data_IF_120311073631
#
_entry.id   IF_120311073631
#
_cell.length_a   1.000
_cell.length_b   1.000
_cell.length_c   1.000
_cell.angle_alpha   90.00
_cell.angle_beta   90.00
_cell.angle_gamma   90.00
#
_symmetry.space_group_name_H-M   'P 1'
#
loop_
_entity.id
_entity.type
_entity.pdbx_description
1 polymer ?
#
# COMPACT_ATOMS: atom_id res chain seq x y z
N UNK A 1 -2.61 4.27 -14.73
CA UNK A 1 -1.95 4.04 -16.05
C UNK A 1 -1.76 2.66 -15.72
N UNK A 2 -2.04 1.07 -16.93
CA UNK A 2 -1.96 0.04 -17.03
C UNK A 2 -2.48 -0.87 -15.59
N UNK A 3 -3.86 -0.62 -15.70
CA UNK A 3 -5.05 -0.93 -14.29
C UNK A 3 -4.77 -2.74 -14.53
N UNK A 4 -4.33 -2.87 -16.28
CA UNK A 4 -4.73 -4.20 -16.55
C UNK A 4 -3.63 -5.01 -16.59
N UNK A 5 -2.74 -4.42 -16.50
CA UNK A 5 -1.52 -5.38 -16.13
C UNK A 5 -1.07 -5.11 -14.17
N UNK A 6 -1.73 -4.56 -13.36
CA UNK A 6 -1.30 -4.80 -12.26
C UNK A 6 -1.53 -6.58 -11.55
N UNK A 7 -2.78 -6.81 -11.99
CA UNK A 7 -2.91 -8.56 -11.42
C UNK A 7 -2.35 -9.75 -12.27
N UNK A 8 -1.80 -9.61 -13.47
CA UNK A 8 -1.30 -10.54 -13.88
C UNK A 8 0.21 -10.25 -13.28
N UNK A 9 0.93 -8.77 -13.08
CA UNK A 9 2.24 -8.56 -12.45
C UNK A 9 1.97 -9.54 -11.24
N UNK A 10 1.47 -9.09 -10.75
CA UNK A 10 1.03 -9.67 -8.82
C UNK A 10 1.23 -10.97 -9.14
N UNK A 11 0.45 -11.94 -9.89
CA UNK A 11 0.21 -13.13 -10.09
C UNK A 11 1.69 -13.82 -10.14
N UNK A 12 2.42 -12.80 -11.23
CA UNK A 12 3.25 -13.60 -11.84
C UNK A 12 5.00 -13.43 -10.95
N UNK A 13 4.36 -12.46 -10.30
CA UNK A 13 5.72 -12.53 -8.90
C UNK A 13 5.53 -13.33 -7.91
N UNK A 14 4.35 -13.44 -7.76
CA UNK A 14 3.92 -14.79 -6.53
C UNK A 14 4.48 -15.91 -6.81
N UNK A 15 4.05 -16.68 -8.01
CA UNK A 15 4.30 -17.79 -8.61
C UNK A 15 5.70 -17.55 -8.98
N UNK A 16 6.53 -17.27 -8.62
CA UNK A 16 8.18 -17.25 -8.37
C UNK A 16 8.60 -17.17 -6.87
N UNK A 17 7.65 -17.55 -5.93
CA UNK A 17 8.04 -17.37 -4.43
C UNK A 17 6.96 -19.10 -4.17
N UNK A 18 6.31 -19.61 -6.02
CA UNK A 18 5.35 -20.89 -5.61
C UNK A 18 4.12 -20.35 -4.60
N UNK A 19 3.92 -19.14 -4.37
CA UNK A 19 2.79 -18.18 -3.65
C UNK A 19 1.38 -18.34 -4.68
N UNK A 20 0.48 -19.13 -5.02
CA UNK A 20 -1.05 -18.70 -5.50
C UNK A 20 -1.51 -17.17 -5.09
N UNK A 21 -1.88 -16.88 -5.78
CA UNK A 21 -3.03 -14.78 -5.85
C UNK A 21 -4.30 -15.67 -4.75
N UNK A 22 -4.39 -15.43 -3.17
CA UNK A 22 -5.71 -15.48 -2.41
C UNK A 22 -5.93 -14.20 -2.11
N UNK A 23 -7.23 -13.97 -3.02
CA UNK A 23 -7.96 -12.37 -2.77
C UNK A 23 -8.77 -12.66 -1.32
N UNK A 24 -9.21 -11.67 -0.63
CA UNK A 24 -10.15 -11.61 0.54
C UNK A 24 -11.82 -11.23 -0.23
N UNK A 25 -12.48 -11.79 -0.17
CA UNK A 25 -13.58 -11.85 -0.52
C UNK A 25 -14.64 -10.98 -1.03
N UNK A 26 -14.48 -9.89 -1.21
CA UNK A 26 -14.11 -8.25 -1.59
C UNK A 26 -13.17 -7.88 -2.61
N UNK A 27 -12.46 -9.09 -2.85
CA UNK A 27 -11.60 -8.50 -4.35
C UNK A 27 -12.50 -8.29 -5.80
N UNK A 28 -12.26 -6.36 -6.08
CA UNK A 28 -12.14 -6.29 -7.26
C UNK A 28 -11.06 -5.57 -7.52
N UNK A 29 -11.05 -6.19 -9.45
CA UNK A 29 -9.68 -5.99 -10.24
C UNK A 29 -9.55 -4.52 -10.30
N UNK A 30 -10.56 -3.62 -10.22
CA UNK A 30 -10.22 -2.12 -10.62
C UNK A 30 -9.90 -1.53 -9.20
N UNK A 31 -10.42 -2.22 -8.24
CA UNK A 31 -10.03 -1.35 -6.91
C UNK A 31 -8.31 -0.80 -7.15
N UNK A 32 -8.44 0.18 -6.43
CA UNK A 32 -6.99 0.56 -6.55
C UNK A 32 -6.12 0.04 -4.81
N UNK A 33 -7.61 -0.81 -4.02
CA UNK A 33 -6.34 -1.26 -2.49
C UNK A 33 -7.16 -2.67 -3.00
N UNK A 34 -6.21 -3.81 -2.75
CA UNK A 34 -5.98 -5.17 -2.96
C UNK A 34 -5.84 -5.37 -1.39
N UNK A 35 -6.82 -6.60 -0.77
CA UNK A 35 -6.65 -7.57 0.26
C UNK A 35 -6.09 -8.34 0.12
N UNK A 36 -4.72 -9.02 0.46
CA UNK A 36 -4.32 -10.46 -0.19
C UNK A 36 -4.10 -11.42 1.20
N UNK A 37 -4.81 -12.46 1.30
CA UNK A 37 -4.05 -13.50 2.43
C UNK A 37 -3.18 -14.57 2.14
N UNK A 38 -2.29 -15.06 3.24
CA UNK A 38 -1.55 -16.06 3.52
C UNK A 38 -0.15 -15.55 2.88
N UNK A 39 0.02 -14.69 3.02
CA UNK A 39 1.60 -13.89 2.71
C UNK A 39 1.85 -13.83 3.92
N UNK A 40 3.48 -14.10 3.83
CA UNK A 40 4.55 -13.45 5.05
C UNK A 40 5.06 -12.20 4.77
N UNK A 41 5.68 -11.91 5.34
CA UNK A 41 6.50 -10.07 4.98
C UNK A 41 7.53 -10.67 4.15
N UNK A 42 8.18 -11.27 4.47
CA UNK A 42 9.14 -11.81 3.77
C UNK A 42 8.38 -11.70 1.98
N UNK A 43 7.55 -12.75 1.96
CA UNK A 43 6.53 -13.19 0.23
C UNK A 43 6.65 -11.65 -0.23
N UNK A 44 5.77 -10.60 0.69
CA UNK A 44 5.42 -9.24 0.46
C UNK A 44 6.44 -8.68 -0.18
N UNK A 45 7.62 -8.74 0.61
CA UNK A 45 9.07 -7.64 0.19
C UNK A 45 9.55 -8.61 -0.93
N UNK A 46 9.43 -9.65 -1.25
CA UNK A 46 9.66 -10.42 -2.56
C UNK A 46 9.07 -9.93 -3.34
N UNK A 47 8.25 -9.87 -3.50
CA UNK A 47 6.89 -9.05 -4.98
C UNK A 47 7.42 -7.47 -4.85
N UNK A 48 7.12 -6.87 -3.95
CA UNK A 48 7.32 -5.48 -4.05
C UNK A 48 9.04 -4.88 -4.13
N UNK A 49 10.01 -5.62 -4.15
CA UNK A 49 11.07 -5.41 -4.38
C UNK A 49 11.21 -5.52 -5.90
N UNK A 50 10.39 -5.89 -6.71
CA UNK A 50 10.00 -6.20 -8.22
C UNK A 50 8.66 -5.51 -8.73
N UNK A 51 7.83 -5.07 -8.17
CA UNK A 51 6.62 -4.97 -8.53
C UNK A 51 6.61 -3.48 -9.18
N UNK A 52 6.24 -3.02 -10.18
CA UNK A 52 6.73 -1.75 -10.75
C UNK A 52 4.64 -1.23 -10.82
N UNK A 53 3.65 -1.82 -10.84
CA UNK A 53 2.34 -1.29 -10.62
C UNK A 53 1.84 -1.16 -9.34
N UNK A 54 2.43 -1.98 -8.68
CA UNK A 54 1.83 -1.37 -7.23
C UNK A 54 2.57 -0.51 -6.45
N UNK A 55 2.36 0.09 -5.68
CA UNK A 55 2.65 1.12 -4.92
C UNK A 55 3.64 1.25 -4.03
N UNK A 56 2.76 0.56 -2.69
CA UNK A 56 3.14 0.08 -1.27
C UNK A 56 2.25 -1.09 -1.00
N UNK A 57 3.10 -1.40 -0.05
CA UNK A 57 2.35 -2.87 0.26
C UNK A 57 2.49 -2.99 2.45
N UNK A 58 0.94 -2.76 2.69
CA UNK A 58 0.86 -2.98 4.10
C UNK A 58 0.55 -3.96 4.72
N UNK A 59 0.44 -4.35 6.09
CA UNK A 59 -0.01 -5.24 6.90
C UNK A 59 -1.02 -4.57 7.22
N UNK A 60 -2.46 -5.58 6.97
CA UNK A 60 -3.72 -4.91 7.59
C UNK A 60 -4.03 -5.47 8.90
N UNK A 61 -4.34 -3.79 9.52
CA UNK A 61 -4.69 -4.14 10.99
C UNK A 61 -6.03 -4.21 11.23
N UNK A 62 -6.28 -3.21 10.42
CA UNK A 62 -8.03 -2.74 10.80
C UNK A 62 -8.54 -2.11 9.45
N UNK A 63 -9.81 -2.06 9.16
CA UNK A 63 -10.64 -1.86 8.52
C UNK A 63 -12.09 -1.55 8.36
N UNK A 64 -12.46 -1.09 7.55
CA UNK A 64 -14.41 -0.37 7.76
C UNK A 64 -14.66 0.55 6.73
N UNK A 65 -16.02 0.54 6.77
CA UNK A 65 -16.70 1.29 6.16
C UNK A 65 -16.82 2.79 6.91
N UNK A 66 -16.74 3.00 8.47
CA UNK A 66 -17.13 3.93 9.27
C UNK A 66 -16.23 3.72 9.65
N UNK A 67 -15.46 5.13 11.03
CA UNK A 67 -14.42 5.21 11.77
C UNK A 67 -15.25 4.16 13.41
N UNK A 68 -16.26 3.87 12.97
CA UNK A 68 -16.55 3.03 14.51
C UNK A 68 -16.00 1.49 13.94
N UNK A 69 -16.45 1.51 12.90
CA UNK A 69 -15.99 -0.57 12.11
C UNK A 69 -14.60 -0.54 11.75
N UNK A 70 -13.81 0.50 11.81
CA UNK A 70 -12.28 0.60 11.84
C UNK A 70 -11.82 0.47 13.20
N UNK A 71 -12.44 1.50 14.24
CA UNK A 71 -12.03 0.57 15.65
C UNK A 71 -12.58 -0.47 15.74
N UNK A 72 -13.59 -0.86 15.83
CA UNK A 72 -14.24 -2.55 16.18
C UNK A 72 -12.97 -3.23 15.60
N UNK A 73 -12.92 -3.13 14.20
CA UNK A 73 -11.67 -4.20 13.42
C UNK A 73 -10.42 -3.62 14.23
N UNK A 74 -9.92 -2.91 14.58
CA UNK A 74 -8.61 -2.85 15.34
C UNK A 74 -7.96 -3.52 16.00
N UNK A 75 -9.56 -3.21 17.52
CA UNK A 75 -9.78 -3.71 18.82
C UNK A 75 -9.49 -5.06 19.00
N UNK A 76 -10.26 -6.13 17.61
CA UNK A 76 -10.27 -7.04 17.60
C UNK A 76 -9.17 -7.51 16.84
N UNK A 77 -7.76 -7.02 16.57
CA UNK A 77 -6.80 -8.01 16.04
C UNK A 77 -5.40 -7.89 16.44
N UNK A 78 -5.02 -9.07 16.54
CA UNK A 78 -3.88 -9.71 17.70
C UNK A 78 -3.43 -8.71 18.17
N UNK A 79 -3.30 -8.54 19.70
CA UNK A 79 -2.02 -7.53 20.50
C UNK A 79 -1.24 -8.57 20.23
N UNK A 80 -1.08 -9.73 20.55
CA UNK A 80 0.45 -10.03 19.88
C UNK A 80 1.24 -10.19 18.74
N UNK A 81 0.67 -9.46 17.85
CA UNK A 81 0.96 -9.37 16.13
C UNK A 81 1.28 -7.70 16.46
N UNK A 82 0.70 -7.18 17.38
CA UNK A 82 0.68 -5.35 17.28
C UNK A 82 2.13 -4.90 18.49
N UNK A 83 2.38 -6.10 19.31
CA UNK A 83 3.00 -5.46 20.49
C UNK A 83 4.74 -5.17 19.96
N UNK A 84 5.26 -5.91 19.39
CA UNK A 84 6.42 -5.32 18.51
C UNK A 84 6.80 -4.45 17.88
N UNK A 85 5.59 -3.42 17.34
CA UNK A 85 5.82 -2.37 16.47
C UNK A 85 4.84 -0.90 17.55
N UNK A 86 4.61 -1.15 18.64
CA UNK A 86 3.52 -0.14 19.61
C UNK A 86 4.69 -0.18 21.13
N UNK A 87 5.55 -0.50 21.25
CA UNK A 87 6.48 -0.39 22.48
C UNK A 87 7.16 0.89 22.41
N UNK A 88 7.20 0.95 23.73
CA UNK A 88 7.61 2.33 24.04
C UNK A 88 8.92 3.16 23.58
N UNK A 89 9.93 2.17 23.79
CA UNK A 89 11.22 2.14 23.10
C UNK A 89 11.33 2.48 21.51
N UNK A 90 10.33 2.70 21.04
CA UNK A 90 10.08 2.24 19.04
C UNK A 90 9.48 3.90 19.20
N UNK A 91 10.18 4.13 17.46
CA UNK A 91 9.59 5.42 17.27
C UNK A 91 8.90 5.23 15.96
N UNK A 92 7.74 5.82 16.17
CA UNK A 92 6.81 5.53 14.74
C UNK A 92 6.37 7.36 14.10
N UNK A 93 5.66 7.02 12.85
CA UNK A 93 5.16 7.70 12.07
C UNK A 93 3.47 7.44 11.59
N UNK A 94 2.58 8.06 11.74
CA UNK A 94 1.20 7.54 11.05
C UNK A 94 1.02 8.89 10.05
N UNK A 95 0.71 8.07 8.69
CA UNK A 95 0.83 8.73 7.36
C UNK A 95 -0.69 8.91 7.13
N UNK A 96 -1.39 9.38 6.72
CA UNK A 96 -2.43 9.39 5.58
C UNK A 96 -2.39 9.19 4.37
N UNK A 97 -3.04 8.48 3.75
CA UNK A 97 -3.26 8.62 1.91
C UNK A 97 -4.59 8.97 1.88
N UNK A 98 -5.27 9.07 0.89
CA UNK A 98 -6.29 9.05 0.45
C UNK A 98 -6.57 8.59 -1.30
N UNK A 99 -7.23 7.87 -1.49
CA UNK A 99 -7.76 8.01 -3.01
C UNK A 99 -8.59 8.61 -3.34
N UNK A 100 -8.25 9.63 -4.44
CA UNK A 100 -9.51 10.18 -5.51
C UNK A 100 -9.76 11.80 -4.60
N UNK A 101 -9.33 11.79 -3.45
CA UNK A 101 -9.60 13.42 -2.37
C UNK A 101 -8.03 13.29 -1.98
N UNK A 102 -8.09 15.18 -1.79
CA UNK A 102 -6.62 15.81 -1.68
C UNK A 102 -7.39 16.40 -0.06
N UNK A 103 -6.73 15.91 1.31
CA UNK A 103 -6.28 15.95 2.34
C UNK A 103 -5.28 17.59 2.38
N UNK A 104 -6.53 18.27 3.08
CA UNK A 104 -5.93 19.49 3.64
C UNK A 104 -4.92 18.90 5.00
N UNK A 105 -3.45 19.98 5.38
CA UNK A 105 -2.99 19.45 6.29
C UNK A 105 -3.88 18.92 7.82
N UNK A 106 -4.33 20.20 8.26
CA UNK A 106 -5.25 20.50 9.18
C UNK A 106 -6.13 18.95 9.63
N UNK A 107 -6.97 18.38 8.38
CA UNK A 107 -7.58 17.07 8.46
C UNK A 107 -6.74 16.01 8.66
N UNK A 108 -5.69 16.13 8.61
CA UNK A 108 -4.82 14.70 8.25
C UNK A 108 -4.82 14.49 9.82
N UNK A 109 -4.16 15.68 10.25
CA UNK A 109 -3.64 15.34 12.10
C UNK A 109 -5.04 15.21 12.70
N UNK A 110 -6.18 15.81 12.58
CA UNK A 110 -7.63 15.15 13.32
C UNK A 110 -8.35 13.65 12.99
N UNK A 111 -7.58 13.24 11.71
CA UNK A 111 -7.63 11.81 11.76
C UNK A 111 -6.76 11.19 12.36
N UNK A 112 -5.38 11.74 12.65
CA UNK A 112 -5.15 10.96 13.06
C UNK A 112 -4.81 10.76 14.75
N UNK A 113 -5.47 11.91 15.25
CA UNK A 113 -5.75 12.46 16.64
C UNK A 113 -6.93 11.34 17.24
N UNK A 114 -7.83 11.14 15.90
CA UNK A 114 -8.93 10.38 15.85
C UNK A 114 -8.51 8.80 16.54
N UNK A 115 -7.38 8.43 16.03
CA UNK A 115 -6.37 7.03 16.57
C UNK A 115 -6.37 6.97 17.90
N UNK A 116 -6.11 7.90 18.69
CA UNK A 116 -5.52 7.88 20.08
C UNK A 116 -6.07 6.44 20.97
N UNK A 117 -7.21 6.01 20.63
CA UNK A 117 -8.03 4.70 21.10
C UNK A 117 -6.18 3.51 21.14
N UNK A 118 -5.45 3.89 20.09
CA UNK A 118 -4.69 2.39 20.21
C UNK A 118 -3.39 2.85 20.96
N UNK A 119 -3.03 1.23 21.32
CA UNK A 119 -1.98 0.97 22.36
C UNK A 119 -1.00 1.76 21.87
N UNK A 120 -0.11 2.95 21.36
CA UNK A 120 0.76 3.46 20.82
C UNK A 120 1.17 4.23 22.16
N UNK A 121 2.32 3.06 22.24
CA UNK A 121 3.50 3.77 23.62
C UNK A 121 4.98 4.15 23.03
N UNK A 122 4.99 4.13 21.91
CA UNK A 122 6.11 4.66 21.16
C UNK A 122 6.67 6.04 21.46
N UNK A 123 7.51 6.65 20.62
CA UNK A 123 7.51 8.32 20.67
C UNK A 123 7.42 8.56 18.67
N UNK A 124 7.15 9.63 18.66
CA UNK A 124 6.46 9.97 17.70
C UNK A 124 7.83 10.68 16.40
N UNK A 125 8.08 10.63 15.66
CA UNK A 125 9.34 10.65 14.93
C UNK A 125 8.84 10.78 13.75
N UNK A 126 9.07 12.13 13.12
CA UNK A 126 8.58 12.41 11.52
C UNK A 126 9.86 12.25 10.44
N UNK A 127 10.99 12.16 11.01
CA UNK A 127 12.11 12.11 10.35
C UNK A 127 12.90 10.85 10.03
N UNK A 128 13.02 10.64 11.35
CA UNK A 128 13.28 8.71 11.66
C UNK A 128 12.60 8.10 11.93
N UNK A 129 11.50 7.55 11.67
CA UNK A 129 10.61 6.41 12.61
C UNK A 129 10.98 5.12 12.16
N UNK A 130 10.86 4.28 12.94
CA UNK A 130 11.46 3.01 12.90
C UNK A 130 9.80 2.32 12.16
N UNK A 131 8.86 2.60 12.64
CA UNK A 131 7.60 1.69 12.25
C UNK A 131 6.71 3.04 11.01
N UNK A 132 6.13 2.36 10.47
CA UNK A 132 5.51 3.49 9.32
C UNK A 132 3.96 2.72 9.62
N UNK A 133 3.23 3.66 9.90
CA UNK A 133 1.19 3.14 9.91
C UNK A 133 1.11 4.20 8.82
N UNK A 134 -0.24 3.77 8.22
CA UNK A 134 -0.95 4.35 7.37
C UNK A 134 -2.52 3.91 7.77
N UNK A 135 -2.53 5.36 7.44
CA UNK A 135 -4.65 5.51 7.29
C UNK A 135 -4.35 5.46 6.00
N UNK A 136 -5.37 4.71 5.23
CA UNK A 136 -5.91 4.70 3.85
C UNK A 136 -7.24 4.66 4.06
N UNK A 137 -7.49 5.72 3.45
CA UNK A 137 -9.04 5.92 2.80
C UNK A 137 -9.29 5.94 1.46
N UNK A 138 -10.63 5.38 0.74
CA UNK A 138 -10.73 5.14 -0.34
C UNK A 138 -11.77 6.15 -0.61
N UNK A 139 -12.27 7.51 -1.49
CA UNK A 139 -13.22 7.78 -1.90
C UNK A 139 -13.91 7.12 -2.78
N UNK A 140 -13.41 6.10 -3.56
CA UNK A 140 -14.26 5.95 -5.03
C UNK A 140 -13.03 6.13 -6.08
N UNK A 141 -13.98 5.37 -7.70
CA UNK A 141 -12.94 6.02 -8.52
C UNK A 141 -14.10 7.11 -9.69
N UNK A 142 -14.81 7.85 -9.26
CA UNK A 142 -15.58 8.93 -9.82
C UNK A 142 -15.12 10.45 -9.11
N UNK A 143 -13.74 10.79 -10.05
CA UNK A 143 -13.29 11.83 -9.93
C UNK A 143 -14.46 13.01 -9.77
N UNK A 144 -15.71 13.08 -10.28
CA UNK A 144 -16.41 14.16 -10.61
C UNK A 144 -17.59 13.74 -9.19
N UNK A 145 -17.78 12.81 -8.81
CA UNK A 145 -18.50 13.23 -7.38
C UNK A 145 -18.13 12.04 -6.53
N UNK A 146 -17.31 13.19 -5.97
CA UNK A 146 -16.04 12.74 -4.28
C UNK A 146 -17.05 12.55 -3.39
N UNK A 147 -17.38 11.90 -2.58
CA UNK A 147 -18.05 11.73 -1.68
C UNK A 147 -17.67 12.44 -0.16
N UNK A 148 -18.15 13.16 0.42
CA UNK A 148 -17.79 13.96 1.71
C UNK A 148 -17.04 12.50 2.58
N UNK A 149 -17.63 11.43 2.87
CA UNK A 149 -17.17 10.43 3.35
C UNK A 149 -16.34 9.12 2.69
N UNK A 150 -14.96 8.68 3.39
CA UNK A 150 -14.63 7.41 2.53
C UNK A 150 -15.39 6.44 2.42
N UNK A 151 -15.56 5.81 1.26
CA UNK A 151 -16.30 4.37 1.25
C UNK A 151 -15.69 3.45 2.12
N UNK A 152 -14.61 3.74 2.05
CA UNK A 152 -14.14 2.56 2.56
C UNK A 152 -12.77 3.21 3.40
N UNK A 153 -11.79 2.77 4.66
CA UNK A 153 -10.82 3.03 5.46
C UNK A 153 -10.14 1.88 5.67
N UNK A 154 -8.46 1.71 5.54
CA UNK A 154 -8.09 0.73 6.23
C UNK A 154 -6.52 1.38 7.20
N UNK A 155 -6.49 0.57 8.03
CA UNK A 155 -5.35 1.33 8.99
C UNK A 155 -4.10 -0.47 8.81
N UNK A 156 -2.94 0.17 8.83
CA UNK A 156 -1.83 -0.67 8.96
C UNK A 156 -0.88 -0.19 8.88
N UNK A 157 0.19 -1.36 9.16
CA UNK A 157 1.78 -0.96 8.97
C UNK A 157 2.31 -0.96 7.74
N UNK A 158 3.11 -0.09 7.28
CA UNK A 158 3.78 -0.36 5.87
C UNK A 158 5.04 -1.16 6.06
N UNK A 159 5.14 -2.30 5.36
CA UNK A 159 6.17 -3.35 4.81
C UNK A 159 7.47 -2.84 3.63
N UNK A 160 6.81 -2.53 2.73
CA UNK A 160 7.37 -2.04 1.59
C UNK A 160 6.62 -1.18 0.09
N UNK A 161 7.49 -0.46 -0.21
CA UNK A 161 7.38 -0.01 -1.25
C UNK A 161 7.54 -0.85 -3.02
N UNK A 162 7.02 -0.28 -4.11
CA UNK A 162 7.24 -1.18 -5.46
C UNK A 162 8.86 -0.42 -5.87
N UNK A 163 9.19 -0.45 -6.93
CA UNK A 163 9.62 -0.01 -8.08
C UNK A 163 9.65 0.80 -8.65
N UNK A 164 8.21 1.52 -8.82
CA UNK A 164 7.65 2.39 -9.83
C UNK A 164 8.54 3.62 -10.20
N UNK A 165 9.62 3.84 -9.33
CA UNK A 165 11.01 4.79 -9.46
C UNK A 165 11.66 4.60 -10.71
N UNK A 166 12.11 3.17 -11.00
CA UNK A 166 12.64 2.68 -11.57
C UNK A 166 12.00 3.33 -13.15
N UNK A 167 10.91 3.15 -12.75
CA UNK A 167 10.15 3.84 -14.75
C UNK A 167 10.56 4.90 -14.98
N UNK A 168 10.99 5.75 -14.18
CA UNK A 168 11.81 7.13 -14.08
C UNK A 168 12.61 7.18 -14.90
N UNK A 169 13.99 6.41 -13.62
CA UNK A 169 15.07 6.40 -13.93
C UNK A 169 15.84 5.71 -14.97
N UNK A 170 14.63 4.59 -15.61
CA UNK A 170 15.29 4.09 -16.48
C UNK A 170 14.24 4.59 -17.89
N UNK A 171 14.30 5.53 -18.03
CA UNK A 171 13.14 6.40 -19.19
C UNK A 171 13.68 6.76 -19.99
N UNK A 172 12.98 6.20 -21.43
CA UNK A 172 14.18 6.72 -22.89
C UNK A 172 14.97 8.32 -23.11
N UNK A 173 14.45 9.59 -22.16
CA UNK A 173 15.20 10.34 -22.27
C UNK A 173 15.82 11.05 -21.58
N UNK A 174 16.25 10.13 -20.21
CA UNK A 174 17.57 9.62 -19.63
C UNK A 174 19.11 9.40 -20.43
N UNK A 175 18.39 8.33 -21.67
CA UNK A 175 19.87 7.78 -21.95
C UNK A 175 20.16 7.99 -22.95
N UNK A 176 21.61 7.56 -22.69
CA UNK A 176 23.17 7.76 -23.47
C UNK A 176 22.53 7.82 -25.00
N UNK A 177 21.96 6.80 -25.07
CA UNK A 177 21.39 6.56 -27.13
C UNK A 177 20.10 6.06 -26.68
N UNK A 178 19.73 6.67 -27.61
CA UNK A 178 18.00 6.67 -27.97
C UNK A 178 17.62 6.07 -29.56
N UNK A 179 16.94 4.81 -29.38
CA UNK A 179 16.67 4.48 -30.59
C UNK A 179 15.56 4.67 -30.67
N UNK A 180 14.98 4.73 -32.11
CA UNK A 180 13.22 4.99 -32.41
C UNK A 180 12.48 4.22 -32.23
N UNK A 181 13.06 2.73 -31.94
CA UNK A 181 12.07 1.64 -31.58
C UNK A 181 11.96 1.33 -29.98
N UNK A 182 13.07 2.11 -29.24
CA UNK A 182 12.85 1.89 -27.98
C UNK A 182 11.80 2.00 -27.09
N UNK A 183 11.43 0.35 -26.29
CA UNK A 183 10.29 0.22 -25.36
C UNK A 183 10.10 1.33 -24.45
N UNK A 184 9.15 1.54 -23.94
CA UNK A 184 8.37 2.00 -22.77
C UNK A 184 9.30 1.34 -21.45
N UNK A 185 9.74 2.14 -20.75
CA UNK A 185 10.79 1.37 -19.54
C UNK A 185 9.39 0.79 -18.46
N UNK A 186 8.33 1.04 -18.11
CA UNK A 186 7.24 0.94 -17.69
C UNK A 186 6.97 -0.78 -18.26
N UNK A 187 6.46 -0.77 -19.42
CA UNK A 187 6.18 -1.93 -19.96
C UNK A 187 7.26 -3.06 -20.13
N UNK A 188 8.46 -2.60 -20.02
CA UNK A 188 9.46 -3.45 -20.14
C UNK A 188 9.65 -4.22 -18.49
N UNK A 189 9.64 -3.39 -17.62
CA UNK A 189 9.62 -3.84 -16.29
C UNK A 189 8.39 -4.85 -16.34
N UNK A 190 7.39 -4.69 -16.62
CA UNK A 190 6.02 -5.56 -16.84
C UNK A 190 6.02 -6.63 -17.11
N UNK A 191 6.78 -6.66 -18.47
CA UNK A 191 7.19 -7.72 -19.16
C UNK A 191 7.89 -8.88 -18.96
N UNK A 192 9.14 -8.17 -18.07
CA UNK A 192 10.13 -9.06 -17.10
C UNK A 192 9.57 -9.68 -15.87
N UNK A 193 8.57 -9.05 -15.33
CA UNK A 193 8.27 -9.47 -14.17
C UNK A 193 6.82 -10.92 -14.96
N UNK A 194 6.55 -10.54 -16.07
CA UNK A 194 5.39 -11.48 -16.48
C UNK A 194 6.14 -12.67 -17.13
N UNK A 195 7.49 -12.52 -17.49
CA UNK A 195 8.07 -13.55 -17.94
C UNK A 195 8.89 -14.23 -16.73
N UNK A 196 8.84 -13.67 -15.37
CA UNK A 196 8.95 -14.59 -13.97
C UNK A 196 11.00 -14.44 -14.39
N UNK A 197 11.38 -13.60 -15.30
CA UNK A 197 12.87 -13.88 -15.04
C UNK A 197 13.36 -12.42 -14.66
#
# INVERSE_FOLDING_TARGET
DNLDFRLPEIKALLALRAKPFHPCENFHEQSPFWCVNSLSEEDVRSVMARSVCAKSAFELWGHGHTHSELRTSLLNYSPEKMSPYVHKESTYRINVYTFNKTLLFADRIKKIDALEYLPFEGTVSLTSPQHIFCLLEDYGTDPNNIPEHPNYIYFGRWIADGQRELIRSHSVKNRHFIGNTSMDAGLSFIMTNHAKV
#
